data_IF_413584365677
#
_entry.id   IF_413584365677
#
_cell.length_a   1.000
_cell.length_b   1.000
_cell.length_c   1.000
_cell.angle_alpha   90.00
_cell.angle_beta   90.00
_cell.angle_gamma   90.00
#
_symmetry.space_group_name_H-M   'P 1'
#
loop_
_entity.id
_entity.type
_entity.pdbx_description
1 polymer ?
#
# COMPACT_ATOMS: atom_id res chain seq x y z
N UNK A 1 -12.12 5.42 -5.03
CA UNK A 1 -12.07 4.84 -4.02
C UNK A 1 -10.14 4.34 -3.50
N UNK A 2 -10.33 5.14 -2.53
CA UNK A 2 -9.07 5.39 -1.72
C UNK A 2 -8.80 5.44 -0.15
N UNK A 3 -7.71 5.56 0.39
CA UNK A 3 -7.33 5.23 1.91
C UNK A 3 -8.10 6.36 2.38
N UNK A 4 -8.78 6.50 3.95
CA UNK A 4 -9.63 6.98 4.17
C UNK A 4 -9.11 7.69 5.87
N UNK A 5 -9.14 8.15 6.59
CA UNK A 5 -8.78 8.47 7.87
C UNK A 5 -9.84 7.24 8.74
N UNK A 6 -9.45 6.17 9.52
CA UNK A 6 -9.79 5.39 10.08
C UNK A 6 -9.40 4.14 9.72
N UNK A 7 -8.87 3.93 8.26
CA UNK A 7 -8.28 3.06 7.45
C UNK A 7 -7.31 2.24 8.48
N UNK A 8 -7.23 0.58 8.11
CA UNK A 8 -6.10 0.17 9.51
C UNK A 8 -5.52 -1.01 8.28
N UNK A 9 -4.50 -0.29 7.73
CA UNK A 9 -3.73 -1.24 6.93
C UNK A 9 -3.08 -2.88 7.46
N UNK A 10 -3.76 -3.73 7.15
CA UNK A 10 -3.42 -5.19 7.40
C UNK A 10 -2.06 -6.26 6.50
N UNK A 11 -2.26 -5.95 5.73
CA UNK A 11 -1.10 -6.18 4.27
C UNK A 11 -0.53 -5.38 3.44
N UNK A 12 0.76 -5.72 3.12
CA UNK A 12 1.50 -4.89 2.17
C UNK A 12 1.41 -6.32 1.05
N UNK A 13 1.32 -5.96 -0.08
CA UNK A 13 0.88 -7.53 -1.06
C UNK A 13 1.06 -8.51 -0.45
N UNK A 14 1.93 -9.84 0.02
CA UNK A 14 1.57 -10.71 0.62
C UNK A 14 2.16 -11.26 1.62
N UNK A 15 2.48 -9.76 2.34
CA UNK A 15 2.82 -9.87 3.69
C UNK A 15 1.87 -8.90 4.79
N UNK A 16 1.92 -9.78 5.85
CA UNK A 16 1.05 -9.07 7.47
C UNK A 16 2.44 -7.69 7.81
N UNK A 17 1.19 -6.68 7.86
CA UNK A 17 1.66 -5.04 8.87
C UNK A 17 1.51 -5.63 10.11
N UNK A 18 1.82 -4.98 10.96
CA UNK A 18 1.53 -4.91 12.66
C UNK A 18 1.97 -3.72 12.95
N UNK A 19 2.84 -2.97 12.83
CA UNK A 19 3.24 -1.72 13.16
C UNK A 19 3.69 -1.26 11.78
N UNK A 20 4.07 0.25 12.13
CA UNK A 20 4.32 1.38 11.22
C UNK A 20 5.88 1.22 10.66
N UNK A 21 6.67 0.90 10.97
CA UNK A 21 7.99 0.41 10.97
C UNK A 21 8.04 -0.79 9.59
N UNK A 22 7.30 -2.07 10.13
CA UNK A 22 7.09 -3.18 9.45
C UNK A 22 6.32 -2.79 8.29
N UNK A 23 5.34 -1.71 7.69
CA UNK A 23 4.59 -0.89 6.97
C UNK A 23 5.65 -0.24 5.63
N UNK A 24 6.37 0.78 6.67
CA UNK A 24 7.63 1.17 5.28
C UNK A 24 8.41 0.35 5.13
N UNK A 25 8.63 -1.22 5.72
CA UNK A 25 10.12 -1.81 5.18
C UNK A 25 9.17 -2.64 3.87
N UNK A 26 8.27 -2.96 4.26
CA UNK A 26 7.37 -3.78 3.24
C UNK A 26 6.98 -3.13 1.88
N UNK A 27 6.82 -1.15 1.74
CA UNK A 27 6.75 -0.74 1.33
C UNK A 27 8.22 -0.02 0.30
N UNK A 28 8.99 -0.39 1.31
CA UNK A 28 10.64 0.04 0.66
C UNK A 28 10.98 -1.17 0.14
N UNK A 29 10.48 -1.95 0.05
CA UNK A 29 10.65 -3.46 -0.70
C UNK A 29 9.70 -3.40 -2.12
N UNK A 30 8.53 -3.12 -1.80
CA UNK A 30 7.31 -2.92 -2.98
C UNK A 30 7.49 -2.26 -4.01
N UNK A 31 8.60 -1.22 -3.26
CA UNK A 31 8.79 -0.05 -4.84
C UNK A 31 9.23 -0.49 -5.95
N UNK A 32 9.89 -1.75 -5.93
CA UNK A 32 10.70 -2.06 -7.25
C UNK A 32 9.53 -2.71 -8.24
N UNK A 33 8.16 -2.81 -8.06
CA UNK A 33 6.94 -2.82 -8.71
C UNK A 33 6.58 -1.74 -9.38
N UNK A 34 5.61 -2.02 -10.21
CA UNK A 34 4.25 -0.80 -10.63
C UNK A 34 3.40 -0.18 -9.75
N UNK A 35 3.36 -1.38 -8.38
CA UNK A 35 1.61 -0.58 -8.03
C UNK A 35 2.16 -1.35 -6.64
N UNK A 36 1.73 -1.17 -5.51
CA UNK A 36 1.78 -1.97 -4.42
C UNK A 36 0.13 -2.36 -4.04
N UNK A 37 -0.30 -3.56 -3.85
CA UNK A 37 -1.54 -4.19 -3.38
C UNK A 37 -1.29 -4.47 -1.35
N UNK A 38 -2.71 -3.26 -1.10
CA UNK A 38 -2.91 -3.03 0.54
C UNK A 38 -3.79 -3.92 0.53
N UNK A 39 -3.80 -4.84 1.67
CA UNK A 39 -5.51 -5.27 2.55
C UNK A 39 -5.39 -4.36 3.82
N UNK A 40 -6.94 -3.97 3.32
CA UNK A 40 -7.15 -2.59 4.59
C UNK A 40 -8.95 -3.31 5.23
N UNK A 41 -8.25 -2.89 6.21
CA UNK A 41 -9.89 -2.80 6.85
C UNK A 41 -10.79 -1.02 7.62
N UNK A 42 -11.75 -1.36 7.16
CA UNK A 42 -12.79 -0.16 7.44
C UNK A 42 -13.74 -0.35 8.33
N UNK A 43 -13.46 -0.48 9.40
CA UNK A 43 -14.93 -0.48 10.47
C UNK A 43 -14.73 -2.47 10.46
N UNK A 44 -16.05 -2.93 10.28
CA UNK A 44 -16.01 -4.31 10.44
C UNK A 44 -15.40 -4.73 8.82
N UNK A 45 -15.47 -3.83 7.29
CA UNK A 45 -15.24 -4.61 6.52
C UNK A 45 -13.59 -4.57 5.63
N UNK A 46 -13.39 -5.59 5.19
CA UNK A 46 -11.98 -5.60 4.62
C UNK A 46 -12.29 -5.72 3.11
N UNK A 47 -11.26 -5.08 2.26
CA UNK A 47 -11.51 -4.68 1.18
C UNK A 47 -9.55 -4.41 0.56
N UNK A 48 -9.34 -4.89 -0.72
CA UNK A 48 -8.30 -4.61 -1.57
C UNK A 48 -8.11 -3.25 -2.33
N UNK A 49 -7.20 -2.71 -1.98
CA UNK A 49 -6.54 -1.32 -2.75
C UNK A 49 -5.34 -1.68 -3.48
N UNK A 50 -5.50 -1.50 -4.90
CA UNK A 50 -4.36 -1.34 -5.17
C UNK A 50 -3.91 0.23 -5.85
N UNK A 51 -2.52 0.78 -5.37
CA UNK A 51 -1.76 1.94 -5.37
C UNK A 51 -0.96 1.73 -6.38
N UNK A 52 -0.84 2.50 -7.47
CA UNK A 52 0.15 3.18 -8.35
C UNK A 52 1.14 3.33 -7.80
N UNK A 53 2.70 3.18 -7.99
CA UNK A 53 3.77 3.99 -7.51
C UNK A 53 3.77 4.98 -9.12
N UNK A 54 3.35 6.43 -8.59
CA UNK A 54 4.14 7.59 -9.60
C UNK A 54 5.38 7.27 -10.04
N UNK A 55 5.79 6.80 -11.19
CA UNK A 55 7.02 6.43 -11.38
C UNK A 55 7.01 8.02 -11.96
N UNK A 56 8.34 8.26 -11.69
CA UNK A 56 8.82 9.40 -11.71
C UNK A 56 9.09 9.42 -13.13
N UNK A 57 8.19 10.02 -13.85
CA UNK A 57 8.63 9.79 -15.32
C UNK A 57 9.05 11.70 -15.21
N UNK A 58 10.58 11.44 -14.81
CA UNK A 58 10.95 12.82 -15.27
C UNK A 58 10.82 12.81 -17.25
N UNK A 59 10.89 14.47 -17.71
CA UNK A 59 10.14 14.25 -19.01
C UNK A 59 10.81 13.63 -19.98
N UNK A 60 9.94 12.67 -20.24
CA UNK A 60 10.57 12.56 -22.22
C UNK A 60 10.68 13.21 -22.96
N UNK A 61 12.23 13.65 -22.79
CA UNK A 61 12.86 14.66 -23.88
C UNK A 61 11.87 15.64 -24.25
#
# INVERSE_FOLDING_TARGET
>A
VGLEPGDIILRVNNQPVTSADGFKEALITARRGRSVLLLVRRGRYGYHITLPFEQDRGPSL
#
